data_IF_405010279389
#
_entry.id   IF_405010279389
#
_cell.length_a   1.000
_cell.length_b   1.000
_cell.length_c   1.000
_cell.angle_alpha   90.00
_cell.angle_beta   90.00
_cell.angle_gamma   90.00
#
_symmetry.space_group_name_H-M   'P 1'
#
loop_
_entity.id
_entity.type
_entity.pdbx_description
1 polymer ?
#
# COMPACT_ATOMS: atom_id res chain seq x y z
N UNK A 1 -2.45 9.70 -27.92
CA UNK A 1 -1.82 10.46 -26.73
C UNK A 1 -2.49 9.76 -25.67
N UNK A 2 -2.23 8.43 -24.99
CA UNK A 2 -2.76 7.90 -23.87
C UNK A 2 -2.24 8.72 -22.81
N UNK A 3 -2.61 9.39 -21.82
CA UNK A 3 -2.26 9.85 -20.33
C UNK A 3 -2.30 8.56 -19.84
N UNK A 4 -1.63 7.83 -19.53
CA UNK A 4 -1.38 6.45 -18.08
C UNK A 4 -0.95 7.06 -16.74
N UNK A 5 -1.91 8.00 -16.30
CA UNK A 5 -1.64 8.50 -15.08
C UNK A 5 -1.43 7.23 -14.41
N UNK A 6 -0.17 6.74 -13.47
CA UNK A 6 -0.20 6.16 -12.29
C UNK A 6 0.03 5.45 -11.79
N UNK A 7 -0.64 4.12 -12.23
CA UNK A 7 -1.37 2.87 -11.63
C UNK A 7 0.12 1.76 -12.07
N UNK A 8 0.35 1.37 -10.75
CA UNK A 8 1.78 0.23 -10.24
C UNK A 8 1.14 -1.26 -10.15
N UNK A 9 1.22 -2.43 -11.21
CA UNK A 9 0.86 -3.16 -11.07
C UNK A 9 2.15 -4.40 -9.81
N UNK A 10 1.84 -4.96 -9.26
CA UNK A 10 2.86 -5.48 -8.23
C UNK A 10 2.63 -6.98 -8.03
N UNK A 11 2.99 -8.00 -8.49
CA UNK A 11 3.01 -9.45 -8.35
C UNK A 11 3.10 -9.87 -7.35
N UNK A 12 2.33 -10.85 -6.33
CA UNK A 12 2.11 -11.55 -5.39
C UNK A 12 2.91 -12.96 -5.64
N UNK A 13 4.40 -13.30 -4.62
CA UNK A 13 4.82 -14.38 -5.23
C UNK A 13 4.22 -15.68 -4.60
N UNK A 14 3.37 -15.51 -3.34
CA UNK A 14 3.09 -16.70 -2.73
C UNK A 14 2.12 -17.82 -3.48
N UNK A 15 2.66 -18.91 -3.04
CA UNK A 15 1.79 -20.48 -3.52
C UNK A 15 0.81 -20.46 -2.40
N UNK A 16 -0.41 -20.48 -2.81
CA UNK A 16 -1.30 -21.19 -1.67
C UNK A 16 -1.14 -22.49 -0.68
N UNK A 17 -0.57 -23.33 -1.37
CA UNK A 17 -0.02 -24.83 -0.94
C UNK A 17 0.73 -24.09 0.22
N UNK A 18 2.11 -23.78 -0.09
CA UNK A 18 2.93 -23.30 0.61
C UNK A 18 2.62 -22.32 2.13
N UNK A 19 1.81 -21.86 1.39
CA UNK A 19 1.76 -20.84 2.58
C UNK A 19 0.80 -21.59 3.89
N UNK A 20 -0.49 -21.94 3.56
CA UNK A 20 -1.22 -23.20 4.19
C UNK A 20 -0.57 -23.91 4.81
N UNK A 21 0.60 -24.54 4.45
CA UNK A 21 1.42 -25.91 5.36
C UNK A 21 2.51 -25.02 6.50
N UNK A 22 2.94 -23.73 5.70
CA UNK A 22 4.24 -22.48 6.43
C UNK A 22 2.86 -22.67 7.98
N UNK A 23 1.95 -22.00 7.63
CA UNK A 23 0.82 -21.60 8.29
C UNK A 23 -0.04 -22.97 9.57
N UNK A 24 0.28 -24.14 9.22
CA UNK A 24 -0.05 -25.19 9.84
C UNK A 24 -1.59 -25.88 9.66
N UNK A 25 -2.37 -24.87 8.44
CA UNK A 25 -3.68 -25.39 8.07
C UNK A 25 -3.78 -26.26 7.08
N UNK A 26 -3.13 -27.04 6.81
CA UNK A 26 -2.48 -28.71 5.47
C UNK A 26 -1.52 -28.68 6.56
N UNK A 27 -1.12 -30.49 6.02
CA UNK A 27 -0.16 -30.57 6.05
C UNK A 27 0.00 -31.46 4.54
N UNK A 28 1.66 -31.33 4.40
CA UNK A 28 2.23 -31.85 2.66
C UNK A 28 1.47 -32.73 2.02
N UNK A 29 0.86 -33.61 3.29
CA UNK A 29 0.53 -34.53 2.68
C UNK A 29 -1.02 -34.64 2.01
N UNK A 30 -1.87 -33.67 3.03
CA UNK A 30 -2.97 -32.99 2.31
C UNK A 30 -3.13 -32.31 1.41
N UNK A 31 -2.24 -31.35 1.09
CA UNK A 31 -1.80 -30.38 -0.06
C UNK A 31 -1.52 -31.74 -1.37
N UNK A 32 -0.36 -32.62 -0.94
CA UNK A 32 -0.32 -33.59 -2.40
C UNK A 32 -1.60 -34.26 -2.84
N UNK A 33 -2.41 -34.32 -2.18
CA UNK A 33 -3.38 -35.34 -2.42
C UNK A 33 -4.38 -34.53 -2.82
N UNK A 34 -4.83 -33.33 -2.06
CA UNK A 34 -5.78 -32.27 -2.98
C UNK A 34 -5.16 -31.82 -4.54
N UNK A 35 -3.74 -31.69 -4.96
CA UNK A 35 -3.29 -31.60 -5.73
C UNK A 35 -3.29 -32.57 -7.65
N UNK A 36 -3.23 -34.19 -6.72
CA UNK A 36 -3.27 -35.25 -7.20
C UNK A 36 -5.33 -35.08 -7.83
N UNK A 37 -5.76 -35.15 -6.66
CA UNK A 37 -7.24 -34.81 -7.39
C UNK A 37 -7.45 -33.84 -8.20
N UNK A 38 -6.95 -32.87 -7.99
CA UNK A 38 -7.18 -31.91 -8.93
C UNK A 38 -7.01 -32.40 -10.44
N UNK A 39 -5.64 -32.88 -10.45
CA UNK A 39 -5.49 -33.20 -11.77
C UNK A 39 -5.90 -34.29 -12.46
N UNK A 40 -6.47 -35.21 -11.31
CA UNK A 40 -7.25 -36.68 -11.91
C UNK A 40 -8.84 -35.69 -12.73
N UNK A 41 -9.50 -34.96 -11.83
CA UNK A 41 -10.38 -33.88 -11.93
C UNK A 41 -10.48 -33.44 -13.68
N UNK A 42 -9.13 -32.59 -13.89
CA UNK A 42 -8.77 -31.67 -14.94
C UNK A 42 -8.71 -33.16 -16.10
N UNK A 43 -7.85 -33.94 -15.72
CA UNK A 43 -7.63 -35.16 -17.01
C UNK A 43 -9.40 -35.60 -17.66
N UNK A 44 -10.11 -34.99 -16.74
CA UNK A 44 -12.05 -35.62 -16.51
C UNK A 44 -12.65 -34.46 -17.14
N UNK A 45 -11.78 -33.44 -17.93
CA UNK A 45 -12.51 -31.99 -17.99
C UNK A 45 -13.62 -31.62 -16.65
N UNK A 46 -12.99 -31.99 -15.85
CA UNK A 46 -13.54 -31.26 -14.34
C UNK A 46 -12.96 -30.50 -13.64
N UNK A 47 -13.12 -28.96 -13.97
CA UNK A 47 -11.73 -27.50 -13.11
C UNK A 47 -12.90 -27.34 -12.07
N UNK A 48 -12.05 -28.09 -10.27
CA UNK A 48 -12.30 -27.48 -9.34
C UNK A 48 -11.30 -26.49 -8.81
N UNK A 49 -11.24 -25.49 -7.70
CA UNK A 49 -10.39 -25.50 -7.25
C UNK A 49 -9.68 -25.77 -6.13
N UNK A 50 -8.48 -25.92 -6.15
CA UNK A 50 -7.69 -26.49 -5.11
C UNK A 50 -8.16 -26.18 -3.58
N UNK A 51 -8.18 -24.96 -3.25
CA UNK A 51 -8.73 -24.69 -1.98
C UNK A 51 -10.61 -24.95 -1.82
N UNK A 52 -11.24 -25.74 -2.87
CA UNK A 52 -12.47 -26.56 -2.68
C UNK A 52 -11.99 -28.29 -2.19
N UNK A 53 -11.39 -28.64 -2.77
CA UNK A 53 -10.64 -29.65 -2.30
C UNK A 53 -9.80 -30.00 -0.96
N UNK A 54 -8.98 -29.27 -0.83
CA UNK A 54 -8.62 -29.05 0.90
C UNK A 54 -9.80 -28.95 1.91
N UNK A 55 -10.90 -27.95 1.31
CA UNK A 55 -11.78 -28.17 2.23
C UNK A 55 -13.05 -29.71 2.33
N UNK A 56 -13.34 -30.27 1.06
CA UNK A 56 -14.11 -31.12 0.75
C UNK A 56 -13.40 -32.49 1.17
N UNK A 57 -12.23 -32.38 0.67
CA UNK A 57 -11.03 -33.99 1.12
C UNK A 57 -10.74 -33.91 2.00
N UNK A 58 -9.94 -32.71 2.46
CA UNK A 58 -9.40 -32.89 3.60
C UNK A 58 -9.55 -32.42 5.25
N UNK A 59 -10.59 -31.72 5.22
CA UNK A 59 -11.39 -31.37 6.10
C UNK A 59 -11.31 -29.88 6.77
N UNK A 60 -10.38 -29.32 5.52
CA UNK A 60 -9.69 -27.58 6.39
C UNK A 60 -10.52 -26.47 5.81
N UNK A 61 -10.76 -25.46 6.94
CA UNK A 61 -11.78 -24.49 7.09
C UNK A 61 -11.68 -23.96 6.02
N UNK A 62 -12.90 -23.55 5.71
CA UNK A 62 -12.71 -22.63 4.56
C UNK A 62 -12.27 -21.30 4.18
N UNK A 63 -13.26 -20.89 5.85
CA UNK A 63 -13.02 -19.43 6.45
C UNK A 63 -11.22 -19.07 6.53
N UNK A 64 -11.20 -20.16 7.61
CA UNK A 64 -9.16 -20.04 7.99
C UNK A 64 -8.58 -20.04 6.44
N UNK A 65 -8.89 -20.70 5.33
CA UNK A 65 -8.03 -20.53 4.72
C UNK A 65 -8.44 -19.29 3.86
N UNK A 66 -9.41 -18.85 3.86
CA UNK A 66 -9.34 -17.33 3.07
C UNK A 66 -9.35 -16.04 3.97
N UNK A 67 -9.00 -16.03 4.84
CA UNK A 67 -8.99 -15.55 5.76
C UNK A 67 -6.87 -15.34 5.87
N UNK A 68 -6.31 -16.66 5.83
CA UNK A 68 -4.86 -16.52 5.67
C UNK A 68 -4.65 -15.88 4.67
N UNK A 69 -5.23 -16.35 3.18
CA UNK A 69 -4.76 -15.90 2.34
C UNK A 69 -5.01 -14.45 1.79
N UNK A 70 -6.10 -13.78 2.66
CA UNK A 70 -6.05 -12.46 2.53
C UNK A 70 -4.88 -11.79 3.21
N UNK A 71 -5.03 -12.17 4.33
CA UNK A 71 -3.61 -11.82 5.37
C UNK A 71 -2.44 -11.90 4.69
N UNK A 72 -1.90 -12.41 3.90
CA UNK A 72 -0.87 -12.87 2.92
C UNK A 72 -0.99 -11.72 2.19
N UNK A 73 -1.76 -11.66 1.23
CA UNK A 73 -1.93 -10.81 0.29
C UNK A 73 -1.48 -8.88 1.25
N UNK A 74 -2.05 -9.11 2.26
CA UNK A 74 -2.30 -7.78 2.88
C UNK A 74 -0.60 -7.87 3.38
N UNK A 75 -0.32 -8.37 3.80
CA UNK A 75 1.31 -8.37 4.26
C UNK A 75 2.12 -8.12 2.67
N UNK A 76 2.18 -8.97 1.93
CA UNK A 76 3.22 -8.82 0.85
C UNK A 76 2.56 -7.20 0.55
N UNK A 77 1.57 -6.68 0.12
CA UNK A 77 1.28 -5.67 -0.45
C UNK A 77 1.89 -4.36 0.39
N UNK A 78 1.47 -4.21 2.17
CA UNK A 78 2.13 -3.43 2.89
C UNK A 78 4.15 -4.14 2.82
N UNK A 79 4.54 -4.75 2.47
CA UNK A 79 5.92 -4.84 2.15
C UNK A 79 6.07 -4.16 1.16
N UNK A 80 5.94 -4.50 0.20
CA UNK A 80 6.25 -3.97 -1.35
C UNK A 80 5.82 -2.62 -1.96
N UNK A 81 4.66 -2.05 -0.91
CA UNK A 81 4.57 -0.30 -0.64
C UNK A 81 5.75 0.12 -0.08
N UNK A 82 6.11 -0.28 1.48
CA UNK A 82 7.37 -0.11 2.04
C UNK A 82 8.75 -0.05 1.12
N UNK A 83 8.74 -1.02 0.34
CA UNK A 83 10.07 -0.93 -0.40
C UNK A 83 9.84 0.07 -1.24
N UNK A 84 8.64 0.32 -2.46
CA UNK A 84 8.34 1.14 -3.36
C UNK A 84 8.83 2.90 -2.89
N UNK A 85 8.09 2.80 -1.76
CA UNK A 85 8.20 4.42 -0.76
C UNK A 85 9.62 4.37 -0.47
N UNK A 86 10.47 3.78 -0.04
CA UNK A 86 11.62 3.68 0.54
C UNK A 86 12.79 3.96 -0.90
N UNK A 87 12.66 3.74 -1.59
CA UNK A 87 13.44 3.73 -2.93
C UNK A 87 13.01 4.57 -4.14
N UNK A 88 11.99 5.47 -3.78
CA UNK A 88 11.65 6.62 -3.93
C UNK A 88 12.35 7.68 -4.32
N UNK A 89 13.27 8.31 -5.13
CA UNK A 89 13.87 9.42 -5.41
C UNK A 89 13.25 10.76 -4.69
N UNK A 90 12.11 10.89 -4.66
CA UNK A 90 11.61 12.06 -4.27
C UNK A 90 11.68 12.01 -2.80
N UNK A 91 11.74 10.93 -2.31
CA UNK A 91 11.36 11.08 -0.76
C UNK A 91 12.61 10.79 0.11
N UNK A 92 12.80 10.99 1.20
CA UNK A 92 14.02 11.66 2.03
C UNK A 92 14.25 9.79 2.85
N UNK A 93 15.35 9.68 2.56
CA UNK A 93 16.12 8.26 2.51
C UNK A 93 15.83 7.66 3.47
N UNK A 94 15.67 8.51 4.90
CA UNK A 94 15.64 7.76 5.66
C UNK A 94 14.00 8.14 6.47
N UNK A 95 12.74 7.72 5.64
CA UNK A 95 11.29 7.88 6.16
C UNK A 95 11.26 6.46 7.13
N UNK A 96 10.70 5.79 7.80
CA UNK A 96 10.09 5.07 8.42
C UNK A 96 8.95 4.58 7.81
N UNK A 97 8.49 3.94 7.08
CA UNK A 97 6.99 3.52 6.77
C UNK A 97 6.60 2.25 7.42
N UNK A 98 5.67 2.77 8.61
CA UNK A 98 4.99 1.11 9.23
C UNK A 98 3.79 0.80 8.79
N UNK A 99 3.17 -0.44 8.56
CA UNK A 99 2.06 -0.92 8.18
C UNK A 99 1.18 -0.63 9.20
N UNK A 100 -0.12 -0.44 9.22
CA UNK A 100 -1.01 -0.60 10.77
C UNK A 100 -1.76 -1.05 10.63
N UNK A 101 -2.48 -0.84 9.64
CA UNK A 101 -3.73 -2.00 9.30
C UNK A 101 -4.13 -1.98 7.64
N UNK A 102 -4.65 -2.59 7.41
CA UNK A 102 -5.95 -3.34 5.54
C UNK A 102 -6.72 -3.52 6.05
N UNK A 103 -7.74 -2.88 5.14
CA UNK A 103 -9.32 -3.49 5.26
C UNK A 103 -9.72 -3.46 4.00
N UNK A 104 -10.22 -4.96 3.84
CA UNK A 104 -11.40 -5.12 2.29
C UNK A 104 -12.35 -4.11 2.24
N UNK A 105 -13.04 -3.29 1.43
CA UNK A 105 -13.55 -2.53 0.89
C UNK A 105 -14.91 -2.99 -0.08
N UNK A 106 -14.72 -4.17 -0.70
CA UNK A 106 -15.08 -4.50 -1.60
C UNK A 106 -14.30 -5.92 -2.22
N UNK A 107 -15.57 -7.28 -2.06
CA UNK A 107 -15.39 -8.68 -2.64
C UNK A 107 -15.50 -8.98 -4.16
N UNK A 108 -15.26 -8.84 -4.96
CA UNK A 108 -15.69 -9.42 -6.40
C UNK A 108 -14.98 -10.48 -7.22
N UNK A 109 -16.13 -10.86 -7.89
CA UNK A 109 -15.66 -12.71 -7.92
C UNK A 109 -14.26 -12.83 -8.88
N UNK A 110 -13.38 -11.87 -9.38
CA UNK A 110 -12.75 -11.59 -9.90
C UNK A 110 -11.25 -10.61 -9.00
N UNK A 111 -11.48 -10.13 -7.63
CA UNK A 111 -10.38 -9.62 -7.12
C UNK A 111 -11.06 -8.95 -5.83
N UNK A 112 -10.23 -8.63 -5.54
CA UNK A 112 -10.33 -7.71 -4.25
C UNK A 112 -9.86 -6.16 -3.85
N UNK A 113 -11.09 -5.62 -3.61
CA UNK A 113 -10.57 -4.00 -3.77
C UNK A 113 -10.48 -3.38 -1.66
N UNK A 114 -9.38 -3.02 -1.53
CA UNK A 114 -9.23 -2.45 -0.44
C UNK A 114 -8.51 -1.31 0.10
N UNK A 115 -8.46 -1.14 1.12
CA UNK A 115 -7.30 -0.39 1.97
C UNK A 115 -6.24 -0.36 2.72
N UNK A 116 -4.96 0.23 2.36
CA UNK A 116 -3.92 -0.37 3.17
C UNK A 116 -2.94 1.50 4.18
N UNK A 117 -3.21 1.14 5.65
CA UNK A 117 -3.55 2.31 6.09
C UNK A 117 -1.27 1.68 7.00
N UNK A 118 -0.96 3.06 6.83
CA UNK A 118 0.49 3.16 6.96
C UNK A 118 1.06 4.40 7.76
N UNK A 119 1.78 4.72 9.00
CA UNK A 119 2.34 5.68 9.83
C UNK A 119 3.35 5.86 8.92
N UNK A 120 3.76 7.02 8.86
CA UNK A 120 5.21 7.43 8.29
C UNK A 120 5.67 8.07 9.38
N UNK A 121 6.82 8.13 9.36
CA UNK A 121 7.94 8.57 10.16
C UNK A 121 8.61 9.47 9.72
N UNK A 122 8.94 10.73 10.21
CA UNK A 122 10.04 11.68 9.47
C UNK A 122 11.55 11.25 9.86
N UNK A 123 12.49 11.20 9.34
CA UNK A 123 13.80 11.18 10.37
C UNK A 123 14.14 11.87 11.12
N UNK A 124 13.51 13.34 10.81
CA UNK A 124 14.31 14.81 11.52
C UNK A 124 13.39 14.99 12.78
N UNK A 125 11.74 13.97 12.59
CA UNK A 125 11.05 14.43 13.55
C UNK A 125 10.03 13.18 13.91
N UNK A 126 11.08 12.20 15.09
CA UNK A 126 10.56 10.71 15.25
C UNK A 126 9.29 11.12 15.73
N UNK A 127 8.43 12.12 16.26
CA UNK A 127 7.63 12.61 17.50
C UNK A 127 6.84 12.74 16.70
N UNK A 128 6.56 12.84 15.18
CA UNK A 128 5.56 13.61 14.42
C UNK A 128 5.67 12.31 13.28
N UNK A 129 4.34 11.72 13.42
CA UNK A 129 3.91 10.91 12.44
C UNK A 129 2.58 11.05 11.36
N UNK A 130 2.34 10.79 10.13
CA UNK A 130 1.11 11.27 9.42
C UNK A 130 1.18 10.00 8.55
N UNK A 131 -0.50 9.61 8.96
CA UNK A 131 -1.32 8.58 8.14
C UNK A 131 -1.09 8.75 6.92
N UNK A 132 -0.74 7.44 5.69
CA UNK A 132 -1.19 7.17 4.54
C UNK A 132 -2.11 5.76 4.47
N UNK A 133 -3.05 6.61 3.45
CA UNK A 133 -4.24 5.26 3.12
C UNK A 133 -4.21 5.04 1.64
N UNK A 134 -3.75 4.26 1.44
CA UNK A 134 -3.88 3.64 0.33
C UNK A 134 -4.83 2.64 -0.59
N UNK A 135 -5.54 3.01 -1.57
CA UNK A 135 -6.24 1.94 -2.08
C UNK A 135 -5.63 0.85 -3.09
N UNK A 136 -5.89 -0.29 -3.25
CA UNK A 136 -5.50 -1.67 -3.65
C UNK A 136 -6.73 -2.26 -4.35
N UNK A 137 -6.29 -2.76 -5.71
CA UNK A 137 -7.26 -3.54 -6.61
C UNK A 137 -6.54 -5.05 -6.57
N UNK A 138 -7.04 -6.20 -6.08
CA UNK A 138 -6.13 -7.29 -6.05
C UNK A 138 -6.76 -8.54 -6.70
N UNK A 139 -6.25 -9.04 -8.13
CA UNK A 139 -6.65 -9.79 -8.89
C UNK A 139 -6.25 -10.83 -8.89
N UNK A 140 -7.31 -12.02 -8.49
CA UNK A 140 -6.90 -13.48 -8.50
C UNK A 140 -6.31 -14.42 -10.07
N UNK A 141 -6.54 -13.43 -10.77
CA UNK A 141 -6.67 -14.28 -12.18
C UNK A 141 -4.70 -14.45 -12.56
N UNK A 142 -3.95 -13.40 -12.13
CA UNK A 142 -2.28 -12.99 -11.84
C UNK A 142 -1.80 -12.96 -10.92
N UNK A 143 -2.81 -13.14 -9.85
CA UNK A 143 -2.04 -13.04 -8.44
C UNK A 143 -1.23 -11.76 -8.20
N UNK A 144 -1.93 -10.58 -8.70
CA UNK A 144 -1.26 -9.10 -9.10
C UNK A 144 -2.69 -8.21 -8.73
N UNK A 145 -1.85 -6.98 -7.27
CA UNK A 145 -2.41 -6.05 -7.02
C UNK A 145 -1.78 -4.85 -7.50
N UNK A 146 -2.64 -3.46 -7.80
CA UNK A 146 -2.75 -2.35 -8.46
C UNK A 146 -2.62 -1.35 -7.42
N UNK A 147 -1.80 -0.33 -7.62
CA UNK A 147 -2.19 0.74 -6.49
C UNK A 147 -1.99 2.25 -7.15
N UNK A 148 -2.21 3.09 -6.68
CA UNK A 148 -1.88 4.29 -7.18
C UNK A 148 -0.73 4.92 -6.30
N UNK A 149 0.44 4.49 -6.97
CA UNK A 149 1.92 5.18 -6.47
C UNK A 149 1.69 6.81 -6.61
N UNK A 150 1.76 7.27 -7.98
CA UNK A 150 1.88 9.36 -7.49
C UNK A 150 0.82 9.56 -6.76
N UNK A 151 -0.44 8.67 -6.39
CA UNK A 151 -1.36 10.11 -5.56
C UNK A 151 -0.38 9.42 -3.98
N UNK A 152 -0.03 8.34 -3.98
CA UNK A 152 0.54 8.03 -2.51
C UNK A 152 2.24 8.56 -2.44
N UNK A 153 2.83 9.26 -3.43
CA UNK A 153 4.04 10.24 -3.21
C UNK A 153 3.48 11.27 -2.98
N UNK A 154 2.13 11.95 -3.68
CA UNK A 154 2.07 13.43 -3.44
C UNK A 154 1.44 13.51 -2.33
N UNK A 155 0.69 12.75 -1.46
CA UNK A 155 0.21 12.83 -0.33
C UNK A 155 1.23 12.72 0.71
N UNK A 156 2.26 11.89 0.71
CA UNK A 156 3.37 11.79 1.57
C UNK A 156 4.68 12.86 1.06
N UNK A 157 4.45 13.26 0.02
CA UNK A 157 5.30 15.10 -0.45
C UNK A 157 4.28 15.82 0.44
N UNK A 158 3.03 16.23 0.40
CA UNK A 158 2.26 17.35 1.72
C UNK A 158 2.21 16.94 3.10
N UNK A 159 2.35 15.56 3.14
CA UNK A 159 2.14 15.28 4.67
C UNK A 159 3.61 16.03 5.31
N UNK A 160 4.62 15.48 4.38
CA UNK A 160 6.13 16.47 4.78
C UNK A 160 6.31 17.83 4.96
N UNK A 161 5.61 18.36 3.91
CA UNK A 161 5.27 19.86 3.65
C UNK A 161 4.11 20.53 4.59
N UNK A 162 3.49 19.58 5.06
CA UNK A 162 2.66 20.96 6.29
C UNK A 162 3.39 19.98 7.60
N UNK A 163 4.55 18.90 7.73
CA UNK A 163 4.81 18.82 9.18
C UNK A 163 6.44 19.62 8.90
N UNK A 164 6.98 20.02 8.25
CA UNK A 164 8.02 21.23 7.88
C UNK A 164 7.97 22.06 8.06
N UNK A 165 6.26 22.59 7.69
CA UNK A 165 5.87 24.30 8.30
C UNK A 165 5.43 24.48 9.28
N UNK A 166 6.04 23.72 10.22
CA UNK A 166 6.08 24.47 11.42
C UNK A 166 7.77 24.69 11.77
N UNK A 167 8.28 25.80 11.13
CA UNK A 167 9.42 27.00 11.76
C UNK A 167 8.75 27.55 13.07
N UNK A 168 8.94 26.84 14.16
CA UNK A 168 8.91 27.93 15.29
C UNK A 168 10.26 29.34 15.42
N UNK A 169 10.65 29.49 14.15
CA UNK A 169 11.26 30.93 14.29
C UNK A 169 11.17 31.93 13.04
N UNK A 170 10.31 31.34 12.36
CA UNK A 170 9.87 32.19 11.00
C UNK A 170 8.38 32.99 10.97
N UNK A 171 7.88 32.96 11.75
CA UNK A 171 6.62 34.08 10.72
C UNK A 171 7.64 35.07 11.47
N UNK A 172 7.62 36.19 10.06
CA UNK A 172 8.16 37.56 9.98
C UNK A 172 9.72 37.86 10.89
N UNK A 173 10.42 37.94 10.22
CA UNK A 173 11.21 38.52 9.92
C UNK A 173 10.39 39.85 9.22
N UNK A 174 9.82 40.79 9.52
CA UNK A 174 9.02 42.10 8.85
C UNK A 174 10.72 42.66 8.28
N UNK A 175 9.99 42.25 6.26
CA UNK A 175 10.89 42.55 5.93
C UNK A 175 10.55 42.36 4.36
N UNK A 176 8.70 43.35 4.35
CA UNK A 176 8.26 43.46 3.26
C UNK A 176 9.52 45.04 2.37
N UNK A 177 9.99 44.59 1.33
CA UNK A 177 10.55 45.81 0.67
C UNK A 177 9.14 45.84 -0.18
N UNK A 178 8.50 47.10 -0.35
CA UNK A 178 7.24 47.28 -0.94
C UNK A 178 8.47 48.08 -1.40
N UNK A 179 9.10 48.30 -2.44
CA UNK A 179 9.67 49.01 -3.33
C UNK A 179 8.20 49.23 -4.40
N UNK A 180 7.28 50.03 -4.47
CA UNK A 180 6.17 50.62 -5.02
C UNK A 180 5.32 50.59 -4.46
N UNK A 181 5.05 51.84 -3.39
CA UNK A 181 3.72 52.54 -3.15
C UNK A 181 4.01 53.71 -2.32
N UNK A 182 4.82 54.93 -3.46
CA UNK A 182 4.36 56.26 -3.12
C UNK A 182 5.57 56.47 -2.25
N UNK A 183 6.06 57.46 -2.90
CA UNK A 183 6.73 58.57 -2.46
C UNK A 183 7.06 59.30 -1.16
N UNK A 184 8.44 58.57 -0.78
CA UNK A 184 9.67 59.70 -0.24
C UNK A 184 8.83 61.18 -0.27
N UNK A 185 8.36 61.27 0.79
CA UNK A 185 8.80 62.55 1.23
C UNK A 185 9.50 63.56 0.51
N UNK A 186 8.56 64.52 -0.54
CA UNK A 186 8.51 65.88 -0.74
C UNK A 186 9.14 66.46 0.57
N UNK A 187 10.09 66.93 0.97
CA UNK A 187 11.01 67.40 2.21
C UNK A 187 10.11 68.33 3.22
N UNK A 188 10.86 68.22 4.52
CA UNK A 188 10.69 68.53 5.36
C UNK A 188 10.98 70.30 5.34
N UNK A 189 10.13 70.65 5.76
CA UNK A 189 10.78 72.13 6.72
C UNK A 189 11.14 73.39 5.87
N UNK A 190 10.25 74.47 6.47
CA UNK A 190 10.67 76.08 6.60
C UNK A 190 11.65 76.69 5.77
N UNK A 191 10.72 77.33 4.68
CA UNK A 191 11.16 79.06 4.96
C UNK A 191 9.36 79.59 5.13
#
# INVERSE_FOLDING_TARGET
>A
MALNIGMMRIPLTTRFGELLIENGLASPAQVSLALARQEDLRLQNQHIRIGELLHKECGIDKKAMENLFRTDIFRQILMRLRVLISEEPDLPKALSCIPIHARITAEEPEGLQGEADFQIILPERQDQAFSLCLAFDFRFSDHSTTIDLPEAIDQIKKGIHETMEIPLAEQEQIGLSIENLRSVLSETKNT
#
